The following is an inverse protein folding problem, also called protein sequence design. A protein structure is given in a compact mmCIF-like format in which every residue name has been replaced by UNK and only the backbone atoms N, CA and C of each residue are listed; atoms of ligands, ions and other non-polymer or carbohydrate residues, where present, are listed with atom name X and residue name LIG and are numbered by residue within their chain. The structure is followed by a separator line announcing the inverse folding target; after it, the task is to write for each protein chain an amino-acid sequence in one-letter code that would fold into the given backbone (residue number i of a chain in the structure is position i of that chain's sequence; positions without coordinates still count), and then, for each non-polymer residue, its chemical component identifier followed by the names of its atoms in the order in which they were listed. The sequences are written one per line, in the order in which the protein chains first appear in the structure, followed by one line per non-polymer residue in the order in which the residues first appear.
data_IF_907402216492
#
_entry.id   IF_907402216492
#
_cell.length_a   1.000
_cell.length_b   1.000
_cell.length_c   1.000
_cell.angle_alpha   90.00
_cell.angle_beta   90.00
_cell.angle_gamma   90.00
#
_symmetry.space_group_name_H-M   'P 1'
#
loop_
_entity.id
_entity.type
_entity.pdbx_description
1 polymer ?
#
# COMPACT_ATOMS: atom_id res chain seq x y z
N UNK A 1 8.15 -12.30 4.77
CA UNK A 1 7.03 -12.42 3.47
C UNK A 1 5.92 -13.26 4.37
N UNK A 2 4.46 -12.18 3.91
CA UNK A 2 3.50 -12.87 4.19
C UNK A 2 2.49 -13.06 3.21
N UNK A 3 1.19 -14.25 3.71
CA UNK A 3 0.35 -14.59 2.69
C UNK A 3 -0.65 -13.85 3.58
N UNK A 4 -1.01 -13.02 2.47
CA UNK A 4 -2.61 -12.25 3.00
C UNK A 4 -3.69 -12.60 1.75
N UNK A 5 -5.18 -13.03 2.21
CA UNK A 5 -6.06 -13.22 1.19
C UNK A 5 -7.41 -12.36 0.75
N UNK A 6 -6.94 -11.57 -0.58
CA UNK A 6 -7.40 -10.60 -1.06
C UNK A 6 -8.17 -10.83 -1.67
N UNK A 7 -9.80 -10.60 -1.82
CA UNK A 7 -10.78 -10.77 -2.88
C UNK A 7 -10.68 -12.12 -3.15
N UNK A 8 -10.69 -12.95 -1.93
CA UNK A 8 -10.58 -14.66 -2.41
C UNK A 8 -9.10 -15.64 -3.00
N UNK A 9 -8.48 -14.57 -3.18
CA UNK A 9 -7.01 -14.94 -3.69
C UNK A 9 -5.53 -14.67 -2.71
N UNK A 10 -4.71 -15.95 -2.86
CA UNK A 10 -3.55 -15.18 -2.02
C UNK A 10 -2.59 -14.70 -2.41
N UNK A 11 -1.94 -13.58 -1.82
CA UNK A 11 -1.39 -12.94 -2.21
C UNK A 11 -0.37 -12.63 -1.16
N UNK A 12 0.81 -12.76 -1.87
CA UNK A 12 2.46 -13.09 -0.86
C UNK A 12 2.84 -11.57 -1.50
N UNK A 13 2.79 -10.82 -0.09
CA UNK A 13 3.34 -9.77 0.34
C UNK A 13 4.69 -9.59 0.55
N UNK A 14 5.73 -9.11 0.03
CA UNK A 14 6.94 -9.03 0.10
C UNK A 14 7.82 -8.01 0.89
N UNK A 15 7.29 -7.24 1.40
CA UNK A 15 7.21 -5.97 2.32
C UNK A 15 6.05 -5.07 2.65
N UNK A 16 6.23 -4.29 3.85
CA UNK A 16 5.50 -3.63 4.97
C UNK A 16 6.12 -2.55 5.41
N UNK A 17 5.71 -1.54 4.49
CA UNK A 17 5.63 -0.20 4.77
C UNK A 17 4.66 0.29 6.23
N UNK A 18 5.18 0.55 7.67
CA UNK A 18 4.79 1.45 8.68
C UNK A 18 4.87 3.21 8.32
N UNK A 19 3.73 3.83 8.15
CA UNK A 19 3.48 4.88 7.77
C UNK A 19 2.65 5.39 8.73
N UNK A 20 2.64 4.66 9.84
CA UNK A 20 1.44 5.76 11.25
C UNK A 20 2.12 6.61 11.67
N UNK A 21 1.37 7.78 12.10
CA UNK A 21 2.16 8.82 13.13
C UNK A 21 2.53 9.65 11.72
N UNK A 22 2.36 9.56 10.18
CA UNK A 22 3.31 10.50 9.36
C UNK A 22 1.25 10.79 8.39
N UNK A 23 1.72 12.04 7.90
CA UNK A 23 0.80 12.96 7.35
C UNK A 23 1.11 13.39 6.02
N UNK A 24 0.16 13.50 4.76
CA UNK A 24 0.46 13.84 3.30
C UNK A 24 1.47 14.89 3.82
N UNK A 25 2.68 14.57 2.21
CA UNK A 25 2.46 13.46 1.72
C UNK A 25 3.52 12.08 1.84
N UNK A 26 3.88 11.77 3.17
CA UNK A 26 4.89 10.93 3.49
C UNK A 26 4.09 9.73 3.75
N UNK A 27 2.99 9.36 3.73
CA UNK A 27 2.47 7.46 3.58
C UNK A 27 2.84 7.65 1.96
N UNK A 28 2.28 7.87 0.77
CA UNK A 28 2.66 7.90 -0.59
C UNK A 28 4.43 8.00 -0.75
N UNK A 29 5.43 8.54 -0.34
CA UNK A 29 6.18 8.65 -0.44
C UNK A 29 7.59 7.16 0.58
N UNK A 30 6.93 7.48 1.32
CA UNK A 30 7.21 6.05 2.11
C UNK A 30 6.82 4.83 1.20
N UNK A 31 6.22 4.31 0.76
CA UNK A 31 5.53 3.34 -0.04
C UNK A 31 6.05 3.77 -1.38
N UNK A 32 5.96 4.75 -2.15
CA UNK A 32 7.22 4.83 -3.13
C UNK A 32 8.75 3.96 -3.20
N UNK A 33 9.48 4.74 -2.43
CA UNK A 33 10.36 4.71 -2.00
C UNK A 33 10.73 2.92 -1.68
N UNK A 34 9.51 2.35 -1.00
CA UNK A 34 9.59 1.01 -0.88
C UNK A 34 9.27 -0.33 -2.49
N UNK A 35 8.54 0.18 -3.03
CA UNK A 35 8.20 -0.13 -4.49
C UNK A 35 9.62 0.40 -5.13
N UNK A 36 10.29 0.94 -5.45
CA UNK A 36 11.74 1.08 -5.79
C UNK A 36 13.02 -0.36 -5.81
N UNK A 37 12.34 -0.46 -4.61
CA UNK A 37 13.13 -1.77 -4.32
C UNK A 37 12.29 -2.80 -4.33
N UNK A 38 11.33 -3.35 -4.97
CA UNK A 38 11.12 -4.48 -5.02
C UNK A 38 11.00 -4.90 -6.38
N UNK A 39 10.45 -5.71 -6.97
CA UNK A 39 10.16 -6.75 -8.10
C UNK A 39 8.88 -6.45 -9.13
N UNK A 40 8.91 -6.50 -10.34
CA UNK A 40 7.25 -6.54 -10.89
C UNK A 40 6.64 -7.11 -10.26
N UNK A 41 5.05 -6.89 -10.39
CA UNK A 41 4.01 -7.82 -9.76
C UNK A 41 4.36 -8.11 -7.99
N UNK A 42 5.39 -7.74 -7.65
CA UNK A 42 5.32 -7.69 -6.25
C UNK A 42 4.85 -6.94 -5.54
N UNK A 43 4.01 -7.76 -4.51
CA UNK A 43 2.95 -6.64 -3.10
C UNK A 43 3.45 -5.96 -2.15
N UNK A 44 3.57 -4.61 -1.72
CA UNK A 44 3.93 -3.88 -0.68
C UNK A 44 2.45 -3.79 0.15
N UNK A 45 2.94 -4.04 1.71
CA UNK A 45 1.73 -3.55 2.38
C UNK A 45 2.04 -2.06 2.78
N UNK A 46 1.26 -0.99 2.98
CA UNK A 46 1.22 0.17 4.01
C UNK A 46 0.01 0.35 4.56
N UNK A 47 0.53 0.41 6.12
CA UNK A 47 0.11 1.32 7.02
C UNK A 47 0.09 2.60 7.57
N UNK A 48 -0.73 3.21 7.51
CA UNK A 48 -1.13 4.47 7.82
C UNK A 48 -2.25 4.89 8.63
N UNK A 49 -2.15 5.77 9.14
CA UNK A 49 -3.60 6.43 10.12
C UNK A 49 -4.02 7.83 9.81
N UNK A 50 -3.43 8.34 8.53
CA UNK A 50 -4.02 9.51 7.58
C UNK A 50 -5.08 9.42 7.26
N UNK A 51 -6.39 10.08 6.95
CA UNK A 51 -7.37 10.00 5.98
C UNK A 51 -7.28 10.30 4.98
N UNK A 52 -6.48 10.78 4.53
CA UNK A 52 -6.03 11.69 3.36
C UNK A 52 -5.34 10.43 2.31
N UNK A 53 -5.09 9.22 2.72
CA UNK A 53 -4.56 8.19 2.18
C UNK A 53 -5.91 7.67 1.62
N UNK A 54 -6.60 7.55 1.70
CA UNK A 54 -8.18 6.91 1.03
C UNK A 54 -8.23 7.41 -0.31
N UNK A 55 -7.60 8.99 -0.31
CA UNK A 55 -8.26 9.78 -1.95
C UNK A 55 -6.88 10.00 -2.52
N UNK A 56 -5.65 10.20 -1.32
CA UNK A 56 -4.11 9.73 -2.06
C UNK A 56 -3.55 8.99 -2.54
N UNK A 57 -3.89 7.57 -2.15
CA UNK A 57 -3.54 6.47 -2.33
C UNK A 57 -4.03 5.55 -4.02
N UNK A 58 -5.28 5.87 -4.29
CA UNK A 58 -5.74 5.80 -5.52
C UNK A 58 -5.15 6.61 -6.77
N UNK A 59 -5.21 7.99 -6.55
CA UNK A 59 -4.47 8.86 -7.42
C UNK A 59 -3.27 8.80 -7.76
N UNK A 60 -2.50 8.11 -6.46
CA UNK A 60 -1.56 8.50 -6.73
C UNK A 60 -0.54 6.73 -7.70
N UNK A 61 -1.64 6.04 -7.42
CA UNK A 61 -1.51 4.62 -7.90
C UNK A 61 -1.73 4.73 -9.42
N UNK A 62 -2.86 5.38 -9.80
CA UNK A 62 -3.25 5.66 -11.39
C UNK A 62 -2.17 6.48 -11.76
N UNK A 63 -1.57 7.82 -11.08
CA UNK A 63 -0.35 8.62 -11.90
C UNK A 63 0.88 8.03 -11.92
N UNK A 64 0.85 6.97 -11.29
CA UNK A 64 2.26 5.72 -11.43
C UNK A 64 2.08 4.65 -12.06
N UNK A 65 1.22 3.95 -12.63
CA UNK A 65 1.00 2.88 -13.62
C UNK A 65 0.66 1.38 -12.22
N UNK A 66 1.19 2.27 -10.80
CA UNK A 66 1.23 0.85 -9.92
C UNK A 66 -0.40 0.47 -9.39
N UNK A 67 -0.42 -1.04 -8.89
CA UNK A 67 -1.90 -1.06 -8.81
C UNK A 67 -2.61 -1.28 -7.25
N UNK A 68 -3.38 -0.67 -7.22
CA UNK A 68 -3.55 -0.83 -5.95
C UNK A 68 -5.05 -1.95 -5.95
N UNK A 69 -4.49 -2.73 -4.44
CA UNK A 69 -5.33 -4.21 -4.17
C UNK A 69 -6.35 -3.88 -3.47
N UNK A 70 -5.91 -3.50 -2.54
CA UNK A 70 -7.29 -3.50 -1.55
C UNK A 70 -6.75 -2.29 -0.39
N UNK A 71 -7.46 -1.13 -0.21
CA UNK A 71 -7.73 -0.18 0.87
C UNK A 71 -8.59 -0.79 2.15
N UNK A 72 -8.09 -1.19 3.26
CA UNK A 72 -9.06 -1.18 4.65
C UNK A 72 -8.49 -0.39 5.76
N UNK A 73 -9.91 -0.30 6.46
CA UNK A 73 -9.12 0.02 7.80
C UNK A 73 -9.85 -0.96 8.85
N UNK A 74 -8.74 -1.31 9.75
CA UNK A 74 -8.36 -2.45 10.42
C UNK A 74 -9.42 -1.82 12.42
N UNK A 75 -9.45 -2.68 13.11
CA UNK A 75 -10.52 -2.32 14.42
C UNK A 75 -9.80 -1.88 14.87
N UNK A 76 -8.38 -1.19 14.95
CA UNK A 76 -7.15 -0.13 15.54
C UNK A 76 -7.40 1.35 14.97
N UNK A 77 -8.21 1.32 13.80
CA UNK A 77 -8.20 2.80 12.96
C UNK A 77 -6.99 3.15 11.93
N UNK A 78 -6.44 2.38 11.78
CA UNK A 78 -5.24 2.01 10.45
C UNK A 78 -5.96 1.43 9.40
N UNK A 79 -5.97 2.32 8.18
CA UNK A 79 -5.72 2.00 6.58
C UNK A 79 -4.80 0.85 6.65
N UNK A 80 -4.74 0.07 5.98
CA UNK A 80 -4.22 -1.47 5.33
C UNK A 80 -4.39 -1.76 4.28
N UNK A 81 -3.11 -1.28 2.86
CA UNK A 81 -3.35 -0.94 1.57
C UNK A 81 -2.31 -1.98 1.45
N UNK A 82 -2.72 -2.66 0.01
CA UNK A 82 -2.04 -3.65 -0.42
C UNK A 82 -1.90 -2.97 -1.80
N UNK A 83 -0.65 -2.80 -2.23
CA UNK A 83 -0.40 -2.45 -3.57
C UNK A 83 0.85 -3.27 -4.05
N UNK A 84 0.19 -3.14 -5.55
CA UNK A 84 1.25 -4.16 -6.53
C UNK A 84 2.29 -3.53 -7.39
N UNK A 85 3.68 -4.06 -7.69
CA UNK A 85 3.92 -2.78 -8.45
C UNK A 85 4.11 -3.05 -9.99
N UNK A 86 3.57 -2.59 -10.62
CA UNK A 86 4.10 -2.57 -12.52
C UNK A 86 4.81 -1.41 -13.06
N UNK A 87 5.05 -1.86 -14.00
CA UNK A 87 5.80 -1.19 -14.90
C UNK A 87 5.80 0.07 -15.39
#
# INVERSE_FOLDING_TARGET
MKEVEINGQPIKVVSTVNATGLFCPMPVVKLKLELEKVELNQVVELLADDPGIVEDLPAWCEGTNNKLLSIERNEKGIFVAYVEKQE
#
